data_IF_629884825730
#
_entry.id   IF_629884825730
#
_cell.length_a   1.000
_cell.length_b   1.000
_cell.length_c   1.000
_cell.angle_alpha   90.00
_cell.angle_beta   90.00
_cell.angle_gamma   90.00
#
_symmetry.space_group_name_H-M   'P 1'
#
loop_
_entity.id
_entity.type
_entity.pdbx_description
1 polymer ?
#
# COMPACT_ATOMS: atom_id res chain seq x y z
N UNK A 1 -27.99 17.07 -16.51
CA UNK A 1 -26.69 16.97 -17.12
C UNK A 1 -26.17 16.24 -16.21
N UNK A 2 -25.32 15.39 -16.45
CA UNK A 2 -24.30 14.20 -15.86
C UNK A 2 -22.97 15.54 -15.29
N UNK A 3 -23.13 15.41 -14.29
CA UNK A 3 -22.04 15.86 -13.10
C UNK A 3 -20.84 15.21 -13.25
N UNK A 4 -19.78 15.62 -14.29
CA UNK A 4 -18.51 14.84 -14.81
C UNK A 4 -17.48 15.15 -13.05
N UNK A 5 -17.61 14.07 -12.76
CA UNK A 5 -16.36 14.35 -11.36
C UNK A 5 -14.96 14.72 -12.18
N UNK A 6 -14.25 15.30 -11.37
CA UNK A 6 -12.93 15.55 -11.92
C UNK A 6 -11.64 14.44 -11.34
N UNK A 7 -10.77 14.28 -12.23
CA UNK A 7 -9.68 13.32 -12.13
C UNK A 7 -9.58 13.22 -10.64
N UNK A 8 -8.88 14.51 -10.18
CA UNK A 8 -8.71 14.31 -9.00
C UNK A 8 -9.79 14.35 -7.95
N UNK A 9 -10.73 14.41 -7.74
CA UNK A 9 -11.91 13.59 -6.98
C UNK A 9 -11.89 12.33 -7.13
N UNK A 10 -12.32 11.31 -8.49
CA UNK A 10 -11.52 10.47 -8.35
C UNK A 10 -10.89 9.10 -7.61
N UNK A 11 -9.55 9.76 -7.71
CA UNK A 11 -7.81 9.67 -7.13
C UNK A 11 -8.74 9.54 -5.71
N UNK A 12 -8.98 10.83 -5.03
CA UNK A 12 -9.06 11.40 -3.84
C UNK A 12 -10.44 10.33 -2.97
N UNK A 13 -11.45 9.50 -3.92
CA UNK A 13 -12.16 8.60 -3.72
C UNK A 13 -12.25 7.24 -3.91
N UNK A 14 -10.53 6.91 -4.79
CA UNK A 14 -9.90 5.72 -4.90
C UNK A 14 -9.58 5.49 -4.08
N UNK A 15 -9.00 6.44 -2.78
CA UNK A 15 -7.58 6.06 -2.32
C UNK A 15 -8.18 4.86 -0.94
N UNK A 16 -9.16 5.38 -0.13
CA UNK A 16 -9.45 4.64 1.16
C UNK A 16 -9.88 3.03 0.31
N UNK A 17 -10.61 3.05 -1.16
CA UNK A 17 -10.76 1.68 -1.37
C UNK A 17 -9.53 0.81 -1.72
N UNK A 18 -8.26 1.86 -2.48
CA UNK A 18 -6.95 1.00 -2.33
C UNK A 18 -6.43 0.79 -1.51
N UNK A 19 -6.49 1.79 -0.82
CA UNK A 19 -5.74 0.97 0.65
C UNK A 19 -6.17 0.05 1.18
N UNK A 20 -7.79 -0.56 1.31
CA UNK A 20 -8.25 -1.72 2.23
C UNK A 20 -8.09 -2.50 0.96
N UNK A 21 -7.96 -2.55 -0.42
CA UNK A 21 -7.63 -3.66 -1.63
C UNK A 21 -6.20 -4.02 -1.37
N UNK A 22 -5.19 -3.36 -0.96
CA UNK A 22 -4.23 -3.46 -0.42
C UNK A 22 -3.89 -4.38 0.84
N UNK A 23 -4.52 -3.86 1.81
CA UNK A 23 -4.49 -4.55 2.87
C UNK A 23 -4.80 -5.67 3.21
N UNK A 24 -6.47 -6.24 2.19
CA UNK A 24 -6.09 -7.25 2.52
C UNK A 24 -5.55 -8.47 1.32
N UNK A 25 -4.85 -7.60 0.67
CA UNK A 25 -3.97 -8.79 -0.72
C UNK A 25 -3.07 -8.86 0.32
N UNK A 26 -1.94 -7.49 1.00
CA UNK A 26 -1.27 -7.81 1.89
C UNK A 26 -1.62 -8.99 3.65
N UNK A 27 -2.68 -9.30 3.97
CA UNK A 27 -3.32 -9.61 5.08
C UNK A 27 -2.59 -11.06 4.46
N UNK A 28 -3.78 -11.16 3.06
CA UNK A 28 -3.65 -13.00 2.52
C UNK A 28 -2.24 -13.03 2.30
N UNK A 29 -1.40 -12.33 1.72
CA UNK A 29 -0.06 -12.87 1.81
C UNK A 29 0.84 -12.93 3.28
N UNK A 30 0.96 -12.60 4.21
CA UNK A 30 1.51 -12.57 5.10
C UNK A 30 0.80 -13.92 6.16
N UNK A 31 -0.82 -14.33 5.99
CA UNK A 31 -1.28 -15.41 6.53
C UNK A 31 -0.80 -16.70 5.80
N UNK A 32 -0.82 -16.64 4.52
CA UNK A 32 -0.18 -17.75 3.75
C UNK A 32 1.34 -17.48 4.17
N UNK A 33 1.93 -16.91 4.44
CA UNK A 33 3.58 -16.85 4.89
C UNK A 33 3.60 -17.17 6.05
N UNK A 34 2.95 -17.27 7.07
CA UNK A 34 3.01 -17.33 8.42
C UNK A 34 2.57 -19.24 8.58
N UNK A 35 1.28 -19.67 7.88
CA UNK A 35 0.73 -20.92 7.99
C UNK A 35 1.72 -21.97 7.36
N UNK A 36 2.28 -21.49 5.98
CA UNK A 36 3.20 -22.11 5.44
C UNK A 36 5.01 -21.87 5.26
N UNK A 37 4.97 -21.44 6.45
CA UNK A 37 6.37 -20.91 6.93
C UNK A 37 7.99 -22.02 6.39
N UNK A 38 7.55 -23.22 6.59
CA UNK A 38 8.25 -24.16 6.37
C UNK A 38 8.49 -24.77 4.81
N UNK A 39 7.41 -24.15 3.99
CA UNK A 39 7.41 -24.07 3.44
C UNK A 39 8.14 -23.57 1.66
N UNK A 40 8.40 -21.83 3.03
CA UNK A 40 9.07 -21.13 1.77
C UNK A 40 10.39 -21.40 1.62
N UNK A 41 10.90 -21.01 0.81
CA UNK A 41 12.35 -21.38 0.26
C UNK A 41 13.50 -20.86 1.18
N UNK A 42 14.58 -21.56 2.16
CA UNK A 42 15.59 -20.44 2.54
C UNK A 42 15.24 -19.40 3.44
N UNK A 43 14.20 -19.57 4.22
CA UNK A 43 13.78 -18.66 5.07
C UNK A 43 15.23 -18.93 6.36
N UNK A 44 15.08 -17.77 7.15
CA UNK A 44 15.77 -17.53 8.36
C UNK A 44 15.04 -18.55 9.22
N UNK A 45 15.55 -19.97 9.99
CA UNK A 45 15.48 -20.60 11.18
C UNK A 45 14.46 -20.06 12.35
N UNK A 46 15.27 -19.14 12.30
CA UNK A 46 14.66 -18.12 13.85
C UNK A 46 13.51 -17.49 13.66
N UNK A 47 12.92 -17.64 12.17
CA UNK A 47 11.76 -16.70 12.09
C UNK A 47 10.56 -17.67 12.61
N UNK A 48 9.41 -16.81 13.60
CA UNK A 48 8.19 -17.68 14.16
C UNK A 48 7.16 -17.22 13.37
N UNK A 49 5.91 -17.88 13.08
CA UNK A 49 4.70 -17.64 12.58
C UNK A 49 4.05 -16.29 13.49
N UNK A 50 4.58 -16.18 14.83
CA UNK A 50 4.26 -14.90 15.43
C UNK A 50 5.08 -13.75 14.92
N UNK A 51 6.22 -14.13 14.40
CA UNK A 51 7.16 -12.32 13.79
C UNK A 51 6.13 -12.21 12.48
N UNK A 52 6.12 -12.99 11.76
CA UNK A 52 5.36 -12.49 10.84
C UNK A 52 3.94 -11.69 11.24
N UNK A 53 2.91 -12.12 11.77
CA UNK A 53 2.06 -11.58 11.99
C UNK A 53 2.03 -10.29 12.65
N UNK A 54 2.99 -10.28 13.31
CA UNK A 54 3.98 -8.83 14.72
C UNK A 54 4.33 -8.04 12.95
N UNK A 55 5.22 -8.43 12.26
CA UNK A 55 5.55 -7.48 11.45
C UNK A 55 4.76 -6.71 10.34
N UNK A 56 3.90 -7.43 9.78
CA UNK A 56 2.28 -7.35 9.42
C UNK A 56 1.49 -6.28 10.13
N UNK A 57 1.49 -6.50 11.11
CA UNK A 57 0.67 -5.72 12.26
C UNK A 57 1.26 -4.02 12.16
N UNK A 58 2.87 -4.58 12.42
CA UNK A 58 3.64 -2.90 12.74
C UNK A 58 3.13 -2.41 10.76
N UNK A 59 3.52 -3.04 9.50
CA UNK A 59 4.00 -2.98 8.55
C UNK A 59 2.15 -2.04 8.10
N UNK A 60 0.96 -2.47 8.42
CA UNK A 60 -0.36 -1.94 8.49
C UNK A 60 -0.45 -0.83 9.32
N UNK A 61 0.06 -0.80 10.56
CA UNK A 61 0.08 0.27 11.50
C UNK A 61 -0.14 1.86 10.48
N UNK A 62 1.20 1.55 9.73
CA UNK A 62 1.75 2.78 8.47
C UNK A 62 0.76 3.39 8.21
N UNK A 63 -0.13 2.79 7.31
CA UNK A 63 -1.36 2.75 6.45
C UNK A 63 -2.02 3.24 7.22
N UNK A 64 -2.81 2.57 8.84
CA UNK A 64 -3.71 3.20 9.10
C UNK A 64 -3.06 4.64 9.91
N UNK A 65 -2.12 5.01 10.54
CA UNK A 65 -1.46 6.33 10.57
C UNK A 65 -1.47 7.16 9.13
N UNK A 66 -0.76 6.88 8.54
CA UNK A 66 -1.01 8.26 6.99
C UNK A 66 -2.58 7.96 6.58
N UNK A 67 -3.71 6.97 6.79
CA UNK A 67 -4.64 7.50 6.57
C UNK A 67 -5.43 8.35 7.51
N UNK A 68 -4.99 8.50 8.82
CA UNK A 68 -5.45 8.95 9.77
C UNK A 68 -4.87 10.49 9.94
N UNK A 69 -3.53 10.51 9.69
CA UNK A 69 -2.88 11.79 9.13
C UNK A 69 -3.15 12.35 8.00
N UNK A 70 -3.89 12.01 6.80
CA UNK A 70 -4.20 12.11 6.16
C UNK A 70 -5.53 12.79 5.98
N UNK A 71 -6.64 12.42 6.91
CA UNK A 71 -8.48 12.84 7.04
C UNK A 71 -7.87 13.90 7.92
N UNK A 72 -7.39 13.95 9.05
CA UNK A 72 -7.59 14.79 10.33
C UNK A 72 -6.11 15.10 10.77
N UNK A 73 -4.81 15.60 9.66
CA UNK A 73 -3.82 15.91 10.70
C UNK A 73 -2.85 17.02 8.95
N UNK A 74 -1.65 16.71 8.95
CA UNK A 74 -0.86 16.74 8.05
C UNK A 74 -1.27 15.91 6.44
N UNK A 75 -1.81 16.41 5.74
CA UNK A 75 -2.03 16.10 4.51
C UNK A 75 -0.77 15.27 3.48
N UNK A 76 0.34 16.03 3.45
CA UNK A 76 1.30 15.64 2.82
C UNK A 76 2.38 14.39 3.90
N UNK A 77 2.75 14.44 4.99
CA UNK A 77 2.87 13.58 5.95
C UNK A 77 2.46 12.41 6.01
N UNK A 78 0.44 12.15 5.92
CA UNK A 78 -0.22 11.11 5.87
C UNK A 78 0.30 10.80 4.52
N UNK A 79 -0.09 11.23 3.45
CA UNK A 79 1.01 10.48 2.11
C UNK A 79 1.76 9.86 2.26
N UNK A 80 3.26 10.73 3.01
CA UNK A 80 4.53 10.06 3.16
C UNK A 80 3.79 8.36 3.86
N UNK A 81 3.51 8.51 4.72
CA UNK A 81 2.96 7.18 5.02
C UNK A 81 2.49 6.35 4.90
N UNK A 82 1.45 6.95 3.40
CA UNK A 82 0.81 5.70 2.75
C UNK A 82 1.60 5.31 1.80
N UNK A 83 2.81 6.32 1.01
CA UNK A 83 3.60 5.84 -0.58
C UNK A 83 4.77 5.05 0.46
N UNK A 84 5.26 5.38 1.91
CA UNK A 84 6.19 4.02 2.72
C UNK A 84 5.36 2.67 2.86
N UNK A 85 4.16 2.88 3.30
CA UNK A 85 3.38 1.30 3.64
C UNK A 85 3.09 0.68 2.15
N UNK A 86 2.73 1.56 1.02
CA UNK A 86 2.54 0.68 -0.41
C UNK A 86 4.40 0.41 -0.55
N UNK A 87 5.16 1.02 -0.54
CA UNK A 87 6.31 0.68 -0.92
C UNK A 87 6.78 -0.64 -0.54
N UNK A 88 6.25 -0.67 1.04
CA UNK A 88 6.74 -2.01 1.92
C UNK A 88 6.14 -3.58 1.50
N UNK A 89 5.07 -2.96 0.68
CA UNK A 89 4.16 -4.21 -0.14
C UNK A 89 5.06 -4.56 -1.42
N UNK A 90 6.53 -4.29 -1.77
CA UNK A 90 6.81 -4.64 -2.48
C UNK A 90 8.11 -5.21 -1.87
N UNK A 91 7.83 -5.48 -0.47
CA UNK A 91 8.79 -6.96 0.15
C UNK A 91 8.49 -7.92 -0.03
N UNK A 92 7.75 -8.46 -0.41
CA UNK A 92 7.22 -9.91 -0.65
C UNK A 92 8.01 -10.49 -2.04
N UNK A 93 8.76 -9.34 -2.91
CA UNK A 93 9.17 -9.96 -3.90
C UNK A 93 10.74 -10.30 -3.94
N UNK A 94 11.15 -10.32 -2.17
CA UNK A 94 12.29 -10.21 -1.80
C UNK A 94 12.96 -11.89 -1.63
N UNK A 95 11.28 -12.74 -1.70
CA UNK A 95 11.61 -14.46 -1.57
C UNK A 95 12.10 -14.35 -3.09
N UNK A 96 12.00 -13.75 -4.08
CA UNK A 96 12.61 -14.40 -5.38
C UNK A 96 14.11 -13.87 -5.52
N UNK A 97 15.01 -13.43 -4.18
CA UNK A 97 16.24 -13.29 -3.85
C UNK A 97 16.53 -14.38 -3.72
N UNK A 98 15.77 -15.22 -2.60
CA UNK A 98 16.09 -16.75 -1.98
C UNK A 98 16.20 -17.75 -2.49
N UNK A 99 15.65 -17.55 -3.50
CA UNK A 99 14.82 -19.04 -4.56
C UNK A 99 14.33 -18.35 -5.71
N UNK A 100 14.41 -18.89 -6.69
CA UNK A 100 13.83 -18.95 -8.28
C UNK A 100 12.22 -18.85 -8.38
N UNK A 101 11.97 -18.15 -8.97
CA UNK A 101 10.39 -18.35 -8.88
C UNK A 101 9.51 -19.62 -9.18
N UNK A 102 10.14 -20.54 -9.47
CA UNK A 102 9.74 -21.93 -10.22
C UNK A 102 10.05 -23.15 -8.22
N UNK A 103 10.28 -22.38 -8.00
CA UNK A 103 10.68 -23.01 -6.57
C UNK A 103 9.69 -22.41 -5.19
N UNK A 104 9.36 -21.90 -5.81
CA UNK A 104 8.16 -21.38 -5.01
C UNK A 104 6.62 -21.69 -5.61
N UNK A 105 5.61 -22.42 -4.63
CA UNK A 105 4.56 -23.23 -4.76
C UNK A 105 3.82 -22.25 -5.77
N UNK A 106 2.99 -22.25 -6.66
CA UNK A 106 2.03 -21.27 -7.19
C UNK A 106 0.93 -20.59 -6.64
N UNK A 107 0.76 -20.99 -4.79
CA UNK A 107 0.05 -20.00 -4.13
C UNK A 107 0.63 -18.97 -3.68
N UNK A 108 1.72 -19.83 -3.37
CA UNK A 108 3.34 -18.32 -2.37
C UNK A 108 3.22 -17.21 -3.97
N UNK A 109 3.38 -17.49 -5.12
CA UNK A 109 3.59 -16.41 -6.20
C UNK A 109 2.19 -16.08 -6.38
N UNK A 110 1.08 -16.63 -6.30
CA UNK A 110 0.01 -15.89 -5.97
C UNK A 110 -0.15 -14.57 -5.33
N UNK A 111 0.40 -15.31 -4.25
CA UNK A 111 -0.25 -13.96 -2.75
C UNK A 111 0.99 -13.49 -2.82
N UNK A 112 2.35 -13.16 -3.50
CA UNK A 112 3.42 -12.70 -3.46
C UNK A 112 3.15 -11.18 -4.80
N UNK A 113 2.63 -12.06 -5.97
CA UNK A 113 2.57 -10.86 -6.56
C UNK A 113 1.09 -10.32 -6.39
N UNK A 114 -0.03 -10.47 -6.44
CA UNK A 114 -1.36 -10.15 -5.74
C UNK A 114 -0.96 -8.89 -4.96
N UNK A 115 -0.13 -8.84 -3.17
CA UNK A 115 0.34 -7.94 -2.76
C UNK A 115 0.95 -6.58 -3.28
N UNK A 116 2.10 -7.23 -4.09
CA UNK A 116 2.80 -6.29 -5.17
C UNK A 116 1.95 -5.39 -5.91
N UNK A 117 1.02 -6.09 -6.60
CA UNK A 117 0.14 -5.89 -7.35
C UNK A 117 -0.68 -4.19 -6.81
N UNK A 118 -1.58 -4.86 -5.52
CA UNK A 118 -2.47 -4.34 -4.75
C UNK A 118 -1.36 -2.80 -4.37
N UNK A 119 -0.28 -3.10 -3.82
CA UNK A 119 1.19 -1.74 -3.32
C UNK A 119 1.64 -0.92 -4.54
N UNK A 120 1.40 -1.68 -5.78
CA UNK A 120 1.91 0.16 -7.40
C UNK A 120 0.69 0.60 -6.89
N UNK A 121 -0.65 -0.14 -7.25
CA UNK A 121 -1.79 0.55 -7.30
C UNK A 121 -2.18 1.32 -6.21
N UNK A 122 -1.89 0.93 -5.25
CA UNK A 122 -1.70 2.04 -3.76
C UNK A 122 -1.01 3.14 -4.04
N UNK A 123 0.31 2.95 -4.43
CA UNK A 123 1.33 3.89 -4.78
C UNK A 123 1.44 4.61 -5.65
N UNK A 124 0.77 4.36 -7.01
CA UNK A 124 -0.12 5.37 -7.93
C UNK A 124 -0.99 5.73 -7.35
N UNK A 125 -2.01 5.18 -7.04
CA UNK A 125 -2.92 6.79 -6.78
C UNK A 125 -2.52 7.54 -5.74
N UNK A 126 -1.74 7.65 -4.30
CA UNK A 126 -0.88 7.77 -3.50
C UNK A 126 -0.28 9.45 -4.46
N UNK A 127 0.64 8.60 -5.42
CA UNK A 127 1.47 9.52 -6.39
C UNK A 127 0.42 10.69 -7.27
N UNK A 128 -0.54 9.85 -7.56
CA UNK A 128 -1.39 11.46 -7.94
C UNK A 128 -2.03 12.19 -7.28
N UNK A 129 -2.57 11.68 -6.08
CA UNK A 129 -2.87 12.45 -5.16
C UNK A 129 -2.60 13.38 -4.37
N UNK A 130 -0.80 13.66 -4.42
CA UNK A 130 -0.30 14.50 -4.15
C UNK A 130 0.08 15.16 -5.21
N UNK A 131 0.88 15.06 -6.47
CA UNK A 131 0.69 15.96 -7.36
C UNK A 131 0.08 16.71 -7.95
N UNK A 132 -1.51 16.52 -7.38
CA UNK A 132 -2.92 17.07 -7.29
C UNK A 132 -2.86 18.44 -6.51
N UNK A 133 -2.02 18.46 -5.76
CA UNK A 133 -1.86 19.43 -4.28
C UNK A 133 -3.21 20.26 -3.81
N UNK A 134 -2.89 20.76 -2.51
CA UNK A 134 -3.72 21.97 -2.47
C UNK A 134 -3.45 23.11 -3.20
N UNK A 135 -4.72 22.98 -4.40
CA UNK A 135 -5.30 24.10 -4.65
C UNK A 135 -6.28 24.78 -4.39
N UNK A 136 -5.66 25.78 -2.98
CA UNK A 136 -6.55 26.56 -2.46
C UNK A 136 -6.85 27.37 -3.11
N UNK A 137 -7.96 28.31 -2.61
CA UNK A 137 -8.52 29.62 -3.32
C UNK A 137 -7.85 30.97 -3.67
N UNK A 138 -6.54 30.70 -3.67
CA UNK A 138 -5.70 31.84 -4.40
C UNK A 138 -5.90 32.43 -5.39
N UNK A 139 -6.68 32.21 -6.22
CA UNK A 139 -6.47 32.52 -7.93
C UNK A 139 -7.41 33.39 -8.01
N UNK A 140 -8.13 34.12 -7.15
CA UNK A 140 -9.08 35.41 -7.07
C UNK A 140 -8.55 36.29 -6.70
N UNK A 141 -7.51 37.10 -6.55
CA UNK A 141 -7.39 38.81 -6.25
C UNK A 141 -6.32 39.75 -6.88
N UNK A 142 -6.92 39.01 -8.28
CA UNK A 142 -5.65 39.90 -8.97
C UNK A 142 -6.72 40.72 -10.75
N UNK A 143 -7.93 40.97 -10.02
CA UNK A 143 -8.55 42.25 -10.86
C UNK A 143 -9.30 42.48 -10.29
N UNK A 144 -9.56 43.38 -9.34
CA UNK A 144 -9.65 44.63 -9.31
C UNK A 144 -8.64 46.13 -9.07
N UNK A 145 -8.76 46.90 -10.10
CA UNK A 145 -8.12 48.05 -10.17
C UNK A 145 -8.46 48.71 -11.46
#
# INVERSE_FOLDING_TARGET
MPVTVSGKERARQALPRLLMLYAAASLLHFVHNAEYLAQYPNLPSSWSRADIYIAWCCITTLGVVGYLLYLYGSRAVGLTFLALYAVLGFGGFLHYTRAPVTHHSSMMNVTIWTEGLGAALLLMNVAIVAAQGDQGPHGSKADRH
#
